data_IF_454366046071
#
_entry.id   IF_454366046071
#
_cell.length_a   1.000
_cell.length_b   1.000
_cell.length_c   1.000
_cell.angle_alpha   90.00
_cell.angle_beta   90.00
_cell.angle_gamma   90.00
#
_symmetry.space_group_name_H-M   'P 1'
#
loop_
_entity.id
_entity.type
_entity.pdbx_description
1 polymer ?
#
# COMPACT_ATOMS: atom_id res chain seq x y z
N UNK A 1 -30.41 44.63 4.03
CA UNK A 1 -29.72 44.42 3.24
C UNK A 1 -28.28 43.36 4.04
N UNK A 2 -28.33 43.36 5.25
CA UNK A 2 -27.54 42.51 6.24
C UNK A 2 -27.72 40.79 6.09
N UNK A 3 -29.15 40.71 5.19
CA UNK A 3 -29.87 39.49 5.68
C UNK A 3 -29.26 38.99 4.37
N UNK A 4 -29.73 39.19 3.34
CA UNK A 4 -29.42 38.67 2.27
C UNK A 4 -27.78 38.66 1.41
N UNK A 5 -26.41 39.65 2.33
CA UNK A 5 -25.31 39.53 2.61
C UNK A 5 -24.87 38.16 3.08
N UNK A 6 -25.55 37.38 4.56
CA UNK A 6 -25.53 36.53 5.08
C UNK A 6 -25.95 35.18 4.11
N UNK A 7 -27.10 34.98 3.60
CA UNK A 7 -27.68 34.14 3.03
C UNK A 7 -26.56 33.99 1.82
N UNK A 8 -26.17 34.76 1.39
CA UNK A 8 -25.31 34.09 0.01
C UNK A 8 -24.14 33.91 0.22
N UNK A 9 -23.30 34.51 1.49
CA UNK A 9 -22.27 33.78 1.91
C UNK A 9 -22.37 32.60 2.65
N UNK A 10 -23.98 32.02 3.17
CA UNK A 10 -23.67 30.31 3.60
C UNK A 10 -24.08 29.53 2.33
N UNK A 11 -24.47 30.37 1.24
CA UNK A 11 -24.48 29.79 -0.21
C UNK A 11 -23.39 29.54 -0.49
N UNK A 12 -22.92 30.23 -1.19
CA UNK A 12 -21.14 30.38 -1.30
C UNK A 12 -20.38 28.96 -0.52
N UNK A 13 -20.29 29.30 0.50
CA UNK A 13 -19.80 28.19 1.72
C UNK A 13 -20.01 27.15 1.52
N UNK A 14 -21.65 26.30 0.69
CA UNK A 14 -22.25 25.07 0.68
C UNK A 14 -21.73 25.13 -0.61
N UNK A 15 -21.57 25.64 -1.38
CA UNK A 15 -20.99 25.20 -2.96
C UNK A 15 -19.80 24.97 -2.95
N UNK A 16 -18.76 25.59 -2.19
CA UNK A 16 -17.60 24.66 -2.11
C UNK A 16 -17.01 24.03 -1.34
N UNK A 17 -17.97 23.56 -0.27
CA UNK A 17 -18.05 22.04 0.08
C UNK A 17 -18.19 21.16 -0.98
N UNK A 18 -19.41 21.01 -2.03
CA UNK A 18 -19.37 20.71 -2.99
C UNK A 18 -18.58 20.46 -4.23
N UNK A 19 -17.84 21.64 -4.06
CA UNK A 19 -16.33 21.44 -5.00
C UNK A 19 -15.32 20.28 -4.68
N UNK A 20 -15.00 20.07 -3.16
CA UNK A 20 -14.40 19.33 -2.69
C UNK A 20 -14.65 17.85 -2.42
N UNK A 21 -14.93 17.29 -3.51
CA UNK A 21 -14.53 15.43 -3.79
C UNK A 21 -13.89 15.40 -4.67
N UNK A 22 -12.79 14.99 -4.21
CA UNK A 22 -11.77 14.37 -4.93
C UNK A 22 -10.54 13.67 -4.42
N UNK A 23 -9.14 14.34 -3.64
CA UNK A 23 -8.07 13.83 -3.17
C UNK A 23 -9.10 11.85 -2.09
N UNK A 24 -9.74 12.06 -1.49
CA UNK A 24 -9.98 10.84 -0.86
C UNK A 24 -10.64 9.45 -1.29
N UNK A 25 -11.81 10.22 -2.26
CA UNK A 25 -12.04 9.23 -3.38
C UNK A 25 -11.06 8.66 -4.24
N UNK A 26 -10.09 9.69 -5.00
CA UNK A 26 -9.11 8.96 -5.44
C UNK A 26 -8.12 8.15 -4.86
N UNK A 27 -7.70 8.81 -4.12
CA UNK A 27 -6.75 7.73 -3.37
C UNK A 27 -7.50 6.61 -3.09
N UNK A 28 -8.88 6.16 -2.26
CA UNK A 28 -9.30 5.00 -2.03
C UNK A 28 -9.38 4.13 -3.22
N UNK A 29 -10.15 5.15 -4.50
CA UNK A 29 -9.71 4.38 -6.29
C UNK A 29 -8.35 3.51 -6.29
N UNK A 30 -7.28 4.53 -5.90
CA UNK A 30 -6.25 4.52 -6.62
C UNK A 30 -5.67 2.88 -5.33
N UNK A 31 -5.88 2.75 -4.43
CA UNK A 31 -5.44 1.88 -3.21
C UNK A 31 -6.30 0.06 -3.51
N UNK A 32 -7.40 0.41 -4.61
CA UNK A 32 -8.33 -0.49 -4.79
C UNK A 32 -7.71 -1.37 -5.88
N UNK A 33 -6.89 -0.26 -6.99
CA UNK A 33 -6.48 -0.33 -8.51
C UNK A 33 -4.68 -1.20 -7.48
N UNK A 34 -4.48 -1.10 -6.49
CA UNK A 34 -3.06 -1.44 -6.39
C UNK A 34 -3.26 -2.73 -5.60
N UNK A 35 -4.47 -2.80 -4.85
CA UNK A 35 -4.94 -4.73 -4.53
C UNK A 35 -5.39 -5.61 -5.72
N UNK A 36 -6.08 -4.95 -7.03
CA UNK A 36 -6.64 -5.57 -7.77
C UNK A 36 -5.75 -6.08 -8.63
N UNK A 37 -4.58 -5.07 -9.07
CA UNK A 37 -3.73 -5.55 -9.48
C UNK A 37 -2.47 -6.37 -9.27
N UNK A 38 -2.79 -6.09 -8.08
CA UNK A 38 -1.84 -7.55 -7.03
C UNK A 38 -2.04 -8.80 -7.29
N UNK A 39 -3.58 -8.74 -7.12
CA UNK A 39 -4.09 -10.10 -7.21
C UNK A 39 -3.41 -11.23 -8.30
N UNK A 40 -3.58 -10.17 -9.90
CA UNK A 40 -3.71 -10.90 -11.17
C UNK A 40 -2.20 -11.92 -11.02
N UNK A 41 -1.01 -11.80 -10.06
CA UNK A 41 0.14 -12.13 -9.91
C UNK A 41 0.36 -13.28 -8.76
N UNK A 42 -0.93 -13.75 -8.13
CA UNK A 42 -1.24 -14.77 -7.78
C UNK A 42 -0.62 -16.12 -8.02
N UNK A 43 0.39 -16.59 -7.54
CA UNK A 43 1.24 -18.56 -7.91
C UNK A 43 2.04 -17.80 -8.80
N UNK A 44 2.27 -16.70 -9.68
CA UNK A 44 3.83 -16.39 -9.76
C UNK A 44 5.08 -16.93 -8.53
N UNK A 45 5.99 -17.41 -9.21
CA UNK A 45 7.18 -17.87 -8.25
C UNK A 45 7.91 -16.68 -8.11
N UNK A 46 8.54 -17.04 -6.41
CA UNK A 46 9.57 -16.29 -6.29
C UNK A 46 11.22 -16.65 -7.10
N UNK A 47 11.92 -15.36 -7.48
CA UNK A 47 12.94 -15.24 -7.75
C UNK A 47 13.50 -14.02 -7.20
N UNK A 48 14.72 -14.06 -6.49
CA UNK A 48 15.85 -13.64 -6.01
C UNK A 48 16.19 -11.77 -7.13
N UNK A 49 15.80 -10.88 -6.83
CA UNK A 49 15.72 -9.86 -7.63
C UNK A 49 14.89 -9.65 -9.22
N UNK A 50 14.11 -10.91 -9.05
CA UNK A 50 12.92 -10.43 -9.94
C UNK A 50 12.05 -9.59 -9.86
N UNK A 51 12.00 -8.63 -10.95
CA UNK A 51 10.95 -7.78 -10.85
C UNK A 51 10.01 -7.78 -12.14
N UNK A 52 9.49 -8.92 -12.67
CA UNK A 52 8.60 -9.27 -13.89
C UNK A 52 7.90 -10.52 -13.48
N UNK A 53 6.59 -10.56 -14.02
CA UNK A 53 5.88 -11.89 -13.88
C UNK A 53 6.35 -13.08 -14.11
N UNK A 54 7.57 -12.79 -15.09
CA UNK A 54 8.40 -14.48 -14.95
C UNK A 54 9.00 -15.07 -13.51
N UNK A 55 9.30 -14.15 -12.23
CA UNK A 55 9.33 -14.16 -11.00
C UNK A 55 9.87 -12.83 -10.51
N UNK A 56 9.68 -12.83 -9.23
CA UNK A 56 9.17 -11.76 -8.03
C UNK A 56 9.79 -11.61 -7.08
N UNK A 57 11.00 -11.10 -6.52
CA UNK A 57 10.63 -10.79 -5.00
C UNK A 57 10.42 -9.61 -4.22
N UNK A 58 9.98 -10.02 -2.92
CA UNK A 58 9.06 -9.13 -2.48
C UNK A 58 9.08 -7.36 -2.89
N UNK A 59 10.24 -7.11 -2.66
CA UNK A 59 10.05 -5.44 -3.04
C UNK A 59 10.09 -4.99 -4.86
N UNK A 60 10.21 -6.47 -5.45
CA UNK A 60 10.24 -6.47 -6.97
C UNK A 60 8.29 -6.33 -7.51
N UNK A 61 7.99 -7.29 -6.52
CA UNK A 61 6.59 -7.78 -6.44
C UNK A 61 5.67 -6.24 -6.44
N UNK A 62 6.06 -5.45 -5.46
CA UNK A 62 5.49 -4.41 -5.02
C UNK A 62 5.51 -3.15 -5.61
N UNK A 63 6.97 -3.09 -5.69
CA UNK A 63 7.45 -1.79 -7.02
C UNK A 63 6.61 -2.51 -8.54
N UNK A 64 6.25 -3.37 -8.96
CA UNK A 64 5.85 -3.64 -10.18
C UNK A 64 4.39 -3.70 -10.12
N UNK A 65 3.40 -4.07 -9.24
CA UNK A 65 2.17 -3.72 -9.10
C UNK A 65 1.91 -1.84 -8.79
N UNK A 66 2.58 -1.56 -8.08
CA UNK A 66 2.13 -0.06 -7.84
C UNK A 66 2.48 0.63 -9.25
N UNK A 67 3.49 0.18 -10.21
CA UNK A 67 3.79 0.95 -11.28
C UNK A 67 3.02 0.67 -12.02
N UNK A 68 2.02 -0.23 -12.37
CA UNK A 68 1.34 -0.91 -13.65
C UNK A 68 -0.09 -0.05 -12.60
N UNK A 69 -0.62 -0.09 -11.49
CA UNK A 69 -1.83 0.38 -11.06
C UNK A 69 -1.86 2.03 -10.70
N UNK A 70 -0.78 2.64 -10.59
CA UNK A 70 -0.84 3.96 -10.16
C UNK A 70 0.46 4.81 -11.32
N UNK A 71 1.01 3.76 -11.90
CA UNK A 71 1.93 5.08 -12.78
C UNK A 71 3.34 5.34 -11.92
N UNK A 72 3.38 5.02 -10.06
CA UNK A 72 4.04 5.51 -9.56
C UNK A 72 5.57 4.58 -9.22
N UNK A 73 6.94 5.08 -9.83
CA UNK A 73 8.16 4.54 -9.67
C UNK A 73 8.47 4.42 -8.03
N UNK A 74 8.35 3.03 -7.40
CA UNK A 74 9.18 2.70 -6.08
C UNK A 74 10.71 2.55 -6.13
N UNK A 75 11.70 2.92 -4.95
CA UNK A 75 12.70 2.43 -4.78
C UNK A 75 12.87 1.12 -4.84
N UNK A 76 14.30 0.31 -5.35
CA UNK A 76 13.86 -1.11 -5.83
C UNK A 76 13.82 -2.19 -4.87
N UNK A 77 14.23 -1.51 -3.23
CA UNK A 77 14.54 -2.51 -2.44
C UNK A 77 13.93 -2.22 -1.40
N UNK A 78 12.95 -3.54 -0.28
CA UNK A 78 12.21 -3.02 0.34
C UNK A 78 12.58 -1.77 1.58
N UNK A 79 13.76 -1.70 1.72
CA UNK A 79 14.80 -0.53 2.82
C UNK A 79 14.17 1.00 2.01
N UNK A 80 14.75 0.44 0.76
CA UNK A 80 14.70 2.17 0.25
C UNK A 80 12.63 2.43 -0.07
N UNK A 81 11.83 1.27 -0.18
CA UNK A 81 10.42 1.55 -0.47
C UNK A 81 9.99 1.94 1.38
N UNK A 82 10.52 1.99 1.87
CA UNK A 82 10.30 1.64 3.82
C UNK A 82 10.92 3.02 3.93
N UNK A 83 11.29 3.81 3.21
CA UNK A 83 11.91 5.38 3.52
C UNK A 83 10.60 6.30 2.94
N UNK A 84 10.08 5.68 2.05
CA UNK A 84 9.10 6.57 1.35
C UNK A 84 7.90 6.73 1.86
N UNK A 85 7.41 7.64 1.49
CA UNK A 85 5.47 7.58 1.80
C UNK A 85 5.43 8.17 3.52
N UNK A 86 4.26 8.23 3.82
CA UNK A 86 3.60 8.75 5.16
C UNK A 86 3.66 7.65 6.18
N UNK A 87 4.26 6.97 7.19
CA UNK A 87 4.61 6.11 8.61
C UNK A 87 2.83 5.61 8.66
N UNK A 88 2.54 4.70 8.76
CA UNK A 88 1.42 4.27 9.52
C UNK A 88 1.20 3.20 10.19
N UNK A 89 0.27 3.32 11.19
CA UNK A 89 0.20 1.97 12.23
C UNK A 89 -0.27 1.01 11.87
N UNK A 90 0.19 -0.25 12.85
CA UNK A 90 -1.05 -1.27 12.65
C UNK A 90 -2.57 -1.12 12.67
N UNK A 91 -2.83 -0.09 13.61
CA UNK A 91 -4.22 0.15 13.59
C UNK A 91 -5.06 1.25 12.53
N UNK A 92 -4.21 1.82 12.09
CA UNK A 92 -4.79 2.74 10.81
C UNK A 92 -4.28 1.97 9.46
N UNK A 93 -3.95 0.61 9.24
CA UNK A 93 -3.60 0.22 7.74
C UNK A 93 -5.16 0.05 7.35
N UNK A 94 -5.07 0.89 5.98
CA UNK A 94 -6.07 0.81 4.96
C UNK A 94 -5.55 -0.61 3.86
N UNK A 95 -6.22 -0.35 2.72
CA UNK A 95 -6.27 -1.22 1.83
C UNK A 95 -5.12 -0.33 0.75
N UNK A 96 -4.14 -1.26 0.12
CA UNK A 96 -3.17 -0.72 -0.71
C UNK A 96 -1.85 -0.06 0.11
N UNK A 97 -2.02 0.20 1.66
CA UNK A 97 -0.94 0.62 2.36
C UNK A 97 0.30 -0.95 2.33
N UNK A 98 1.49 -0.23 1.94
CA UNK A 98 2.93 -1.35 2.04
C UNK A 98 3.19 -1.34 3.24
N UNK A 99 3.27 -3.30 3.64
CA UNK A 99 3.44 -3.16 4.88
C UNK A 99 4.96 -4.55 4.71
N UNK A 100 5.37 -3.85 6.09
CA UNK A 100 6.91 -4.12 6.15
C UNK A 100 7.41 -5.31 7.27
N UNK A 101 7.96 -5.50 7.23
CA UNK A 101 8.50 -7.04 8.17
C UNK A 101 10.66 -7.11 8.20
N UNK A 102 10.77 -7.11 9.28
CA UNK A 102 12.44 -7.61 9.42
C UNK A 102 12.48 -9.56 9.46
N UNK A 103 12.74 -9.70 8.28
CA UNK A 103 12.50 -11.42 8.24
C UNK A 103 13.82 -11.56 8.55
N UNK A 104 14.99 -11.20 8.40
CA UNK A 104 16.56 -11.76 8.48
C UNK A 104 17.06 -10.57 9.25
N UNK A 105 17.63 -12.08 10.28
CA UNK A 105 18.12 -11.45 11.65
C UNK A 105 19.26 -10.55 11.51
N UNK A 106 20.42 -10.67 10.33
CA UNK A 106 21.63 -9.75 10.67
C UNK A 106 21.38 -8.84 9.48
N UNK A 107 19.89 -8.17 9.29
CA UNK A 107 19.58 -7.02 8.66
C UNK A 107 18.33 -6.18 9.79
N UNK A 108 19.39 -5.28 9.54
CA UNK A 108 18.57 -3.71 10.31
C UNK A 108 17.31 -3.55 9.58
N UNK A 109 16.57 -2.90 10.01
CA UNK A 109 15.10 -2.52 9.19
C UNK A 109 14.09 -3.33 8.58
N UNK A 110 14.17 -2.91 7.34
CA UNK A 110 12.87 -3.58 6.67
C UNK A 110 13.42 -4.19 5.87
N UNK A 111 13.11 -5.93 5.70
CA UNK A 111 14.02 -7.24 4.78
C UNK A 111 13.02 -7.50 3.96
N UNK A 112 11.54 -7.28 4.39
CA UNK A 112 10.62 -8.04 3.97
C UNK A 112 9.32 -7.21 3.09
N UNK A 113 8.66 -7.46 1.90
CA UNK A 113 7.48 -6.10 1.93
C UNK A 113 6.19 -7.15 0.95
N UNK A 114 5.47 -6.45 1.81
CA UNK A 114 3.85 -6.47 0.72
C UNK A 114 2.96 -5.62 0.81
N UNK A 115 1.62 -5.60 0.26
CA UNK A 115 0.70 -4.62 -0.14
C UNK A 115 -0.50 -5.01 1.21
N UNK A 116 -1.04 -4.00 1.97
CA UNK A 116 -1.97 -4.70 2.71
C UNK A 116 -3.49 -4.86 1.66
N UNK A 117 -4.19 -5.89 2.02
CA UNK A 117 -5.20 -5.89 1.17
C UNK A 117 -6.97 -5.90 1.97
N UNK A 118 -6.59 -5.80 3.40
CA UNK A 118 -8.15 -5.59 4.11
C UNK A 118 -7.54 -6.72 4.70
N UNK A 119 -8.86 -6.68 6.01
CA UNK A 119 -9.08 -8.08 7.02
C UNK A 119 -8.00 -8.24 7.99
N UNK A 120 -6.93 -7.90 8.05
CA UNK A 120 -5.41 -8.22 8.62
C UNK A 120 -4.54 -9.20 7.85
N UNK A 121 -4.83 -8.73 6.50
CA UNK A 121 -4.37 -9.29 5.27
C UNK A 121 -3.34 -8.17 4.49
N UNK A 122 -2.41 -9.46 3.66
CA UNK A 122 -1.31 -8.93 2.64
C UNK A 122 -0.69 -9.77 1.77
N UNK A 123 -0.66 -9.27 0.82
CA UNK A 123 -0.29 -10.09 -0.41
C UNK A 123 1.78 -9.51 -0.22
N UNK A 124 2.01 -10.51 -0.76
CA UNK A 124 3.46 -10.32 -1.27
C UNK A 124 4.04 -11.67 -2.03
N UNK A 125 5.22 -11.36 -2.26
CA UNK A 125 5.88 -12.49 -2.87
C UNK A 125 6.81 -13.02 -1.81
N UNK A 126 6.15 -14.76 -1.42
CA UNK A 126 6.93 -15.19 -0.64
C UNK A 126 7.71 -16.18 -0.95
N UNK A 127 9.11 -16.78 -0.52
CA UNK A 127 10.58 -17.32 -1.03
C UNK A 127 9.84 -19.10 -1.05
N UNK A 128 8.85 -19.10 -0.42
CA UNK A 128 8.16 -20.47 -0.69
C UNK A 128 7.24 -21.05 -1.31
N UNK A 129 6.15 -19.89 -1.46
CA UNK A 129 4.57 -19.41 -2.14
C UNK A 129 4.84 -19.21 -3.32
N UNK A 130 5.65 -18.01 -3.88
CA UNK A 130 5.39 -16.86 -5.09
C UNK A 130 4.76 -16.23 -4.23
N UNK A 131 3.63 -15.04 -5.09
CA UNK A 131 2.88 -15.02 -4.82
C UNK A 131 2.01 -15.52 -3.69
N UNK A 132 1.52 -14.83 -2.97
CA UNK A 132 0.75 -15.62 -2.06
C UNK A 132 0.17 -14.59 -1.40
N UNK A 133 -1.12 -14.68 -0.74
CA UNK A 133 -2.00 -13.97 0.56
C UNK A 133 -1.59 -14.58 2.05
N UNK A 134 -1.25 -13.78 2.98
CA UNK A 134 -0.79 -13.72 4.29
C UNK A 134 -1.44 -12.83 5.03
N UNK A 135 -1.56 -13.89 6.27
CA UNK A 135 -2.18 -13.19 7.55
C UNK A 135 -0.99 -12.17 8.62
N UNK A 136 -1.34 -10.76 8.69
CA UNK A 136 -0.53 -10.28 9.66
C UNK A 136 -0.84 -10.67 11.36
N UNK A 137 -2.13 -11.92 11.61
CA UNK A 137 -2.54 -12.19 12.53
C UNK A 137 -1.76 -13.61 12.78
N UNK A 138 -0.92 -13.77 11.94
CA UNK A 138 -0.05 -15.23 12.40
C UNK A 138 0.89 -14.59 13.37
N UNK A 139 1.50 -15.71 14.23
CA UNK A 139 2.63 -15.47 15.21
C UNK A 139 3.96 -14.59 14.45
N UNK A 140 4.33 -15.69 13.47
CA UNK A 140 5.14 -15.55 12.73
C UNK A 140 5.15 -13.89 12.00
N UNK A 141 4.06 -13.63 11.39
CA UNK A 141 3.75 -12.33 10.90
C UNK A 141 4.05 -10.96 11.46
N UNK A 142 3.27 -11.36 12.89
CA UNK A 142 2.60 -10.58 13.90
C UNK A 142 4.23 -10.01 14.30
N UNK A 143 5.38 -11.06 14.65
CA UNK A 143 6.24 -10.95 15.69
C UNK A 143 7.47 -9.73 14.75
N UNK A 144 6.89 -10.43 13.14
CA UNK A 144 8.00 -9.09 12.36
C UNK A 144 7.90 -8.13 12.11
N UNK A 145 6.22 -7.68 11.83
CA UNK A 145 5.30 -6.10 11.27
C UNK A 145 6.32 -5.30 12.28
N UNK A 146 6.94 -4.31 11.53
CA UNK A 146 7.91 -3.28 11.42
C UNK A 146 7.11 -2.06 11.26
N UNK A 147 6.24 -1.70 10.63
CA UNK A 147 5.35 -0.80 10.26
C UNK A 147 4.65 -0.45 8.71
N UNK A 148 4.28 0.19 8.36
CA UNK A 148 3.79 0.63 7.17
C UNK A 148 3.87 1.63 6.84
N UNK A 149 3.59 2.09 5.26
CA UNK A 149 3.89 3.05 4.36
C UNK A 149 2.73 3.44 3.59
N UNK A 150 2.17 4.37 3.63
CA UNK A 150 1.29 4.93 2.57
C UNK A 150 1.45 6.01 1.78
N UNK A 151 1.58 6.39 0.23
CA UNK A 151 1.92 6.29 -0.83
C UNK A 151 0.99 7.60 -1.18
#
# INVERSE_FOLDING_TARGET
>A
MKKVLFAAVIILSLFLELLAPSSRAEAAFSSEKVVQEGKKYIGVHYRYGGTTPSGFDCSGFVGYTYRNATGKILPRTASGIFSTGQYVSKGSLKKGDIVFFSTIKSKRGASHTGIYIGGSKFIHASTSKGVSIDSLKTSYWRSKFIGARRL
#
